data_IF_010314859158
#
_entry.id   IF_010314859158
#
_cell.length_a   1.000
_cell.length_b   1.000
_cell.length_c   1.000
_cell.angle_alpha   90.00
_cell.angle_beta   90.00
_cell.angle_gamma   90.00
#
_symmetry.space_group_name_H-M   'P 1'
#
loop_
_entity.id
_entity.type
_entity.pdbx_description
1 polymer ?
#
# COMPACT_ATOMS: atom_id res chain seq x y z
N UNK A 1 4.89 -22.15 -7.10
CA UNK A 1 6.14 -21.01 -6.92
C UNK A 1 5.02 -19.64 -6.26
N UNK A 2 3.55 -19.44 -6.38
CA UNK A 2 2.48 -18.13 -5.89
C UNK A 2 2.27 -18.49 -4.14
N UNK A 3 2.06 -19.96 -3.61
CA UNK A 3 2.07 -20.60 -2.47
C UNK A 3 3.27 -20.14 -1.89
N UNK A 4 4.45 -20.18 -2.32
CA UNK A 4 5.64 -20.18 -1.65
C UNK A 4 5.96 -18.93 -1.32
N UNK A 5 5.68 -17.92 -2.62
CA UNK A 5 6.21 -16.52 -2.39
C UNK A 5 5.43 -15.75 -1.51
N UNK A 6 3.63 -16.06 -0.84
CA UNK A 6 3.20 -15.54 -0.14
C UNK A 6 3.29 -16.24 0.86
N UNK A 7 4.19 -17.72 1.11
CA UNK A 7 4.45 -17.55 2.42
C UNK A 7 5.70 -17.20 3.37
N UNK A 8 6.66 -16.52 2.09
CA UNK A 8 7.97 -15.89 2.56
C UNK A 8 7.48 -14.30 2.71
N UNK A 9 6.72 -13.79 2.44
CA UNK A 9 5.93 -12.66 2.48
C UNK A 9 4.86 -12.46 3.51
N UNK A 10 4.56 -13.19 4.01
CA UNK A 10 3.91 -13.67 5.54
C UNK A 10 5.05 -13.99 6.43
N UNK A 11 6.25 -14.34 6.29
CA UNK A 11 7.21 -14.24 7.33
C UNK A 11 7.81 -13.06 7.08
N UNK A 12 7.92 -12.52 6.25
CA UNK A 12 8.28 -11.29 6.15
C UNK A 12 8.26 -10.15 7.09
N UNK A 13 7.18 -9.73 7.16
CA UNK A 13 5.68 -8.58 7.51
C UNK A 13 6.29 -9.59 9.42
N UNK A 14 6.15 -10.42 9.57
CA UNK A 14 6.24 -11.00 10.87
C UNK A 14 7.95 -10.77 11.60
N UNK A 15 8.75 -10.92 10.60
CA UNK A 15 9.94 -10.85 11.33
C UNK A 15 10.41 -9.08 11.00
N UNK A 16 9.70 -8.45 10.54
CA UNK A 16 9.60 -6.73 10.43
C UNK A 16 8.68 -5.92 11.27
N UNK A 17 7.90 -6.60 11.89
CA UNK A 17 7.19 -6.20 13.25
C UNK A 17 8.02 -6.79 14.56
N UNK A 18 8.88 -7.88 14.38
CA UNK A 18 9.40 -7.70 15.51
C UNK A 18 10.42 -6.82 15.79
N UNK A 19 11.26 -6.75 14.93
CA UNK A 19 12.42 -6.07 14.78
C UNK A 19 11.66 -4.50 14.93
N UNK A 20 10.38 -3.89 14.30
CA UNK A 20 9.91 -3.01 15.19
C UNK A 20 9.61 -2.88 16.73
N UNK A 21 9.19 -3.67 16.77
CA UNK A 21 9.06 -4.27 18.45
C UNK A 21 9.72 -4.09 19.50
N UNK A 22 11.29 -4.26 18.78
CA UNK A 22 12.55 -4.77 19.44
C UNK A 22 12.51 -3.38 19.51
N UNK A 23 13.13 -2.52 18.62
CA UNK A 23 13.21 -1.06 18.28
C UNK A 23 12.39 0.10 19.63
N UNK A 24 11.40 -0.32 19.07
CA UNK A 24 10.51 0.56 19.99
C UNK A 24 10.57 -0.03 21.30
N UNK A 25 11.01 -0.86 21.76
CA UNK A 25 11.25 -1.36 23.37
C UNK A 25 9.95 -1.83 23.43
N UNK A 26 9.28 -2.45 22.88
CA UNK A 26 7.73 -2.85 22.99
C UNK A 26 7.76 -4.25 23.34
N UNK A 27 6.99 -4.72 24.66
CA UNK A 27 7.09 -6.38 24.25
C UNK A 27 5.62 -6.62 24.55
N UNK A 28 5.02 -6.79 23.43
CA UNK A 28 4.19 -7.46 22.63
C UNK A 28 3.78 -8.46 21.58
N UNK A 29 3.09 -8.86 21.39
CA UNK A 29 2.73 -9.59 20.24
C UNK A 29 1.37 -9.22 19.72
N UNK A 30 1.56 -9.87 18.05
CA UNK A 30 0.59 -9.97 17.27
C UNK A 30 -0.57 -10.47 17.44
N UNK A 31 -1.87 -10.10 17.63
CA UNK A 31 -2.99 -10.51 17.92
C UNK A 31 -3.78 -10.83 16.26
N UNK A 32 -3.83 -11.77 15.30
CA UNK A 32 -4.42 -12.23 14.67
C UNK A 32 -5.69 -12.72 14.86
N UNK A 33 -6.36 -12.50 15.18
CA UNK A 33 -7.88 -13.15 15.39
C UNK A 33 -8.90 -11.95 15.18
N UNK A 34 -8.80 -10.73 14.52
CA UNK A 34 -9.12 -10.15 13.80
C UNK A 34 -8.54 -9.06 13.12
N UNK A 35 -9.39 -8.52 11.95
CA UNK A 35 -8.99 -7.50 11.06
C UNK A 35 -9.74 -5.73 11.70
N UNK A 36 -9.20 -4.75 11.50
CA UNK A 36 -7.41 -4.78 11.64
C UNK A 36 -6.79 -5.00 12.90
N UNK A 37 -5.43 -5.87 12.30
CA UNK A 37 -4.91 -6.53 13.36
C UNK A 37 -4.29 -5.53 14.84
N UNK A 38 -4.19 -5.97 16.24
CA UNK A 38 -3.56 -5.57 17.06
C UNK A 38 -2.51 -6.14 17.11
N UNK A 39 -1.81 -5.23 18.27
CA UNK A 39 -1.02 -6.01 19.47
C UNK A 39 -2.04 -6.82 20.67
N UNK A 40 -1.57 -7.78 21.04
CA UNK A 40 -2.13 -8.48 22.27
C UNK A 40 -2.47 -7.64 23.54
N UNK A 41 -1.37 -7.18 23.80
CA UNK A 41 -1.34 -6.22 25.25
C UNK A 41 -1.76 -4.77 24.94
N UNK A 42 -1.04 -4.09 24.55
CA UNK A 42 -1.17 -2.43 24.53
C UNK A 42 -2.52 -2.14 23.72
N UNK A 43 -2.88 -2.96 22.60
CA UNK A 43 -4.23 -3.07 21.68
C UNK A 43 -4.02 -1.92 20.42
N UNK A 44 -2.18 -1.55 20.54
CA UNK A 44 -2.33 -0.69 19.48
C UNK A 44 -2.26 -1.93 18.05
N UNK A 45 -2.72 -0.65 17.13
CA UNK A 45 -3.23 -1.01 15.14
C UNK A 45 -1.33 -1.39 14.48
N UNK A 46 -1.58 -2.84 13.91
CA UNK A 46 -0.60 -3.24 13.20
C UNK A 46 -0.84 -3.18 11.84
N UNK A 47 -0.56 -2.89 10.62
CA UNK A 47 -1.20 -2.92 9.43
C UNK A 47 0.35 -3.30 8.49
N UNK A 48 0.01 -4.43 7.90
CA UNK A 48 0.99 -4.74 6.77
C UNK A 48 0.70 -4.69 5.53
N UNK A 49 1.51 -4.37 4.50
CA UNK A 49 1.64 -4.86 2.95
C UNK A 49 3.08 -5.25 2.55
N UNK A 50 2.41 -6.05 0.76
CA UNK A 50 3.64 -6.34 0.89
C UNK A 50 3.09 -6.37 -0.29
N UNK A 51 4.49 -6.53 -1.45
CA UNK A 51 4.31 -6.20 -3.22
C UNK A 51 5.74 -7.47 -3.98
N UNK A 52 5.70 -7.76 -4.67
CA UNK A 52 6.32 -8.50 -5.42
C UNK A 52 6.36 -8.98 -6.84
N UNK A 53 7.46 -9.24 -7.45
CA UNK A 53 7.51 -9.57 -8.87
C UNK A 53 6.32 -11.08 -9.09
N UNK A 54 5.00 -10.37 -9.79
CA UNK A 54 4.63 -11.74 -10.44
C UNK A 54 5.76 -12.12 -11.55
N UNK A 55 6.09 -13.00 -11.19
CA UNK A 55 6.88 -14.26 -12.44
C UNK A 55 6.02 -14.45 -14.04
N UNK A 56 5.71 -13.86 -14.91
CA UNK A 56 5.26 -13.92 -15.76
C UNK A 56 6.11 -14.73 -16.63
N UNK A 57 7.43 -14.51 -16.96
CA UNK A 57 8.44 -15.45 -18.39
C UNK A 57 8.42 -16.93 -17.34
N UNK A 58 7.75 -17.57 -17.53
CA UNK A 58 8.23 -19.23 -17.44
C UNK A 58 8.65 -19.10 -19.17
N UNK A 59 10.14 -18.98 -19.28
CA UNK A 59 10.78 -19.23 -20.53
C UNK A 59 12.34 -18.65 -20.31
N UNK A 60 12.99 -18.97 -19.46
CA UNK A 60 14.79 -18.98 -19.74
C UNK A 60 15.85 -19.93 -18.76
N UNK A 61 16.45 -20.24 -19.40
CA UNK A 61 17.07 -21.51 -19.30
C UNK A 61 18.10 -21.31 -17.41
N UNK A 62 18.27 -22.16 -16.80
CA UNK A 62 18.49 -23.03 -15.52
C UNK A 62 19.68 -22.27 -14.75
N UNK A 63 20.40 -21.72 -15.38
CA UNK A 63 21.42 -21.00 -14.61
C UNK A 63 21.65 -19.26 -14.33
N UNK A 64 20.93 -18.25 -14.72
CA UNK A 64 21.01 -17.11 -14.41
C UNK A 64 20.11 -16.56 -13.16
N UNK A 65 19.92 -17.88 -12.40
CA UNK A 65 18.49 -17.65 -11.21
C UNK A 65 18.84 -17.34 -9.56
N UNK A 66 20.76 -17.13 -9.64
CA UNK A 66 21.01 -16.68 -8.33
C UNK A 66 21.32 -14.96 -8.16
N UNK A 67 21.00 -14.38 -9.04
CA UNK A 67 21.21 -12.78 -9.27
C UNK A 67 19.85 -12.02 -9.30
N UNK A 68 18.55 -13.06 -9.36
CA UNK A 68 17.37 -12.47 -9.67
C UNK A 68 16.82 -12.10 -8.47
N UNK A 69 17.58 -10.16 -8.37
CA UNK A 69 16.85 -9.71 -7.18
C UNK A 69 15.26 -9.52 -6.95
N UNK A 70 14.92 -10.39 -6.00
CA UNK A 70 13.87 -10.63 -5.18
C UNK A 70 13.32 -9.17 -5.07
N UNK A 71 12.94 -8.60 -6.06
CA UNK A 71 11.98 -7.62 -6.06
C UNK A 71 10.34 -7.28 -4.73
N UNK A 72 10.49 -8.41 -3.80
CA UNK A 72 9.56 -8.32 -3.01
C UNK A 72 9.87 -7.09 -1.64
N UNK A 73 8.97 -6.44 -1.40
CA UNK A 73 9.11 -5.57 -0.50
C UNK A 73 7.94 -5.86 0.79
N UNK A 74 8.07 -5.31 1.60
CA UNK A 74 7.21 -5.62 2.86
C UNK A 74 6.98 -4.34 3.66
N UNK A 75 6.15 -3.89 4.19
CA UNK A 75 6.13 -2.80 4.96
C UNK A 75 5.24 -3.22 6.30
N UNK A 76 5.67 -2.89 7.41
CA UNK A 76 4.76 -2.94 8.57
C UNK A 76 4.46 -0.93 9.36
N UNK A 77 3.46 -0.91 9.72
CA UNK A 77 3.34 0.07 10.66
C UNK A 77 2.23 0.07 11.59
N UNK A 78 2.70 0.75 12.76
CA UNK A 78 1.77 0.58 13.99
C UNK A 78 1.35 2.10 14.36
N UNK A 79 0.19 1.77 14.69
CA UNK A 79 -0.41 3.35 15.52
C UNK A 79 -1.30 3.13 16.96
N UNK A 80 -0.82 4.04 17.75
CA UNK A 80 -1.39 3.47 18.94
C UNK A 80 -2.81 4.09 19.22
N UNK A 81 -3.00 5.15 18.78
CA UNK A 81 -4.71 5.64 19.06
C UNK A 81 -6.29 4.86 18.14
N UNK A 82 -5.31 4.81 16.75
CA UNK A 82 -6.26 4.82 15.50
C UNK A 82 -5.97 3.69 14.63
N UNK A 83 -7.21 2.91 13.89
CA UNK A 83 -6.04 2.19 12.99
C UNK A 83 -6.19 3.09 11.57
N UNK A 84 -4.67 1.99 11.18
CA UNK A 84 -3.85 2.81 10.15
C UNK A 84 -3.84 2.00 8.74
N UNK A 85 -3.85 2.59 8.06
CA UNK A 85 -3.49 1.83 6.58
C UNK A 85 -1.99 1.95 6.32
N UNK A 86 -1.35 1.01 5.42
CA UNK A 86 -0.20 0.95 4.67
C UNK A 86 -0.44 0.10 3.16
N UNK A 87 -0.27 0.70 2.33
CA UNK A 87 -0.14 0.09 0.89
C UNK A 87 1.10 0.42 -0.04
N UNK A 88 2.03 -0.91 0.02
CA UNK A 88 3.23 -0.97 -1.07
C UNK A 88 2.96 -1.71 -2.15
N UNK A 89 3.06 -0.50 -3.61
CA UNK A 89 2.90 -1.53 -4.46
C UNK A 89 3.77 -1.12 -5.56
N UNK A 90 4.60 -2.21 -6.46
CA UNK A 90 5.54 -1.86 -7.47
C UNK A 90 4.87 -1.84 -8.89
N UNK A 91 3.90 -2.69 -9.15
CA UNK A 91 3.16 -2.42 -10.39
C UNK A 91 2.01 -0.98 -10.16
N UNK A 92 1.98 -1.07 -11.88
CA UNK A 92 1.29 0.07 -12.42
C UNK A 92 -0.30 -1.07 -12.25
N UNK A 93 -1.08 -0.41 -12.00
CA UNK A 93 -2.95 -0.71 -11.97
C UNK A 93 -3.02 -0.44 -13.51
N UNK A 94 -3.43 -1.98 -13.92
CA UNK A 94 -3.91 -1.85 -15.69
C UNK A 94 -4.83 -1.21 -15.80
N UNK A 95 -4.63 0.03 -16.55
CA UNK A 95 -6.34 0.65 -16.95
C UNK A 95 -7.72 0.31 -16.93
N UNK A 96 -8.08 -1.24 -17.24
CA UNK A 96 -9.26 -1.80 -17.36
C UNK A 96 -9.39 -2.32 -15.93
N UNK A 97 -8.92 -2.25 -15.19
CA UNK A 97 -9.05 -2.42 -13.82
C UNK A 97 -9.40 -1.27 -12.77
N UNK A 98 -8.59 0.28 -13.46
CA UNK A 98 -8.89 1.32 -13.03
C UNK A 98 -10.31 1.18 -13.30
N UNK A 99 -10.47 1.48 -14.66
CA UNK A 99 -11.83 1.72 -15.46
C UNK A 99 -12.92 0.55 -15.02
N UNK A 100 -13.01 0.09 -14.19
CA UNK A 100 -14.03 -0.92 -13.53
C UNK A 100 -14.61 -1.04 -12.21
N UNK A 101 -13.28 -0.33 -11.26
CA UNK A 101 -13.68 -0.42 -9.77
C UNK A 101 -13.59 1.38 -9.71
N UNK A 102 -12.97 2.36 -10.12
CA UNK A 102 -12.54 3.81 -9.96
C UNK A 102 -14.06 4.41 -10.16
N UNK A 103 -14.30 5.48 -9.22
CA UNK A 103 -15.83 6.46 -9.65
C UNK A 103 -15.32 7.30 -10.92
N UNK A 104 -16.59 7.85 -11.35
CA UNK A 104 -16.53 8.59 -12.51
C UNK A 104 -15.65 9.66 -12.36
N UNK A 105 -15.87 10.77 -11.14
CA UNK A 105 -14.89 11.49 -11.39
C UNK A 105 -13.25 11.20 -11.13
N UNK A 106 -12.85 10.52 -10.41
CA UNK A 106 -11.82 10.17 -10.39
C UNK A 106 -10.98 9.58 -12.10
N UNK A 107 -12.35 8.61 -13.08
CA UNK A 107 -11.64 8.59 -14.42
C UNK A 107 -11.74 9.67 -15.20
N UNK A 108 -11.96 10.29 -14.69
CA UNK A 108 -12.86 12.14 -15.34
C UNK A 108 -11.10 12.79 -15.68
N UNK A 109 -10.92 12.63 -14.06
CA UNK A 109 -9.46 14.02 -13.73
C UNK A 109 -8.53 12.50 -14.44
N UNK A 110 -8.16 11.30 -14.12
CA UNK A 110 -7.33 10.92 -14.55
C UNK A 110 -7.02 10.93 -16.10
N UNK A 111 -8.33 11.09 -16.85
CA UNK A 111 -8.02 11.28 -18.37
C UNK A 111 -7.74 12.67 -18.50
N UNK A 112 -7.93 13.10 -18.51
CA UNK A 112 -7.55 14.73 -18.48
C UNK A 112 -6.02 15.23 -17.87
N UNK A 113 -5.07 13.60 -17.32
CA UNK A 113 -3.55 13.76 -17.25
C UNK A 113 -3.17 13.14 -18.36
N UNK A 114 -1.42 13.68 -18.30
CA UNK A 114 -0.49 13.32 -19.06
C UNK A 114 -0.76 11.49 -18.95
N UNK A 115 -0.06 10.64 -19.83
CA UNK A 115 -0.07 9.53 -19.63
C UNK A 115 1.13 8.60 -18.47
N UNK A 116 1.97 10.03 -18.29
CA UNK A 116 2.83 9.15 -17.51
C UNK A 116 2.00 9.66 -16.05
N UNK A 117 1.72 11.03 -15.81
CA UNK A 117 0.91 11.54 -14.65
C UNK A 117 0.14 10.50 -14.00
N UNK A 118 -1.08 10.25 -15.09
CA UNK A 118 -2.15 8.93 -15.19
C UNK A 118 -1.58 8.06 -14.64
N UNK A 119 -0.75 7.08 -14.93
CA UNK A 119 -0.32 5.78 -14.32
C UNK A 119 0.28 6.15 -13.18
N UNK A 120 0.52 7.06 -12.61
CA UNK A 120 1.18 7.00 -11.26
C UNK A 120 0.10 7.84 -10.43
N UNK A 121 -0.63 8.90 -10.68
CA UNK A 121 -1.55 8.92 -10.25
C UNK A 121 -3.03 7.89 -9.84
N UNK A 122 -2.90 6.85 -10.66
CA UNK A 122 -3.86 5.72 -10.72
C UNK A 122 -3.65 4.76 -9.81
N UNK A 123 -1.86 4.44 -9.65
CA UNK A 123 -1.42 3.71 -8.66
C UNK A 123 -1.47 4.33 -7.65
N UNK A 124 -1.08 5.78 -7.35
CA UNK A 124 -1.52 6.31 -6.11
C UNK A 124 -2.88 5.93 -4.77
N UNK A 125 -3.75 6.01 -6.62
CA UNK A 125 -5.09 6.31 -5.72
C UNK A 125 -5.38 4.67 -5.33
N UNK A 126 -5.05 3.93 -5.83
CA UNK A 126 -4.95 2.13 -5.76
C UNK A 126 -4.50 1.97 -4.51
N UNK A 127 -3.35 2.49 -3.88
CA UNK A 127 -3.15 2.10 -2.65
C UNK A 127 -3.29 2.85 -1.26
N UNK A 128 -4.29 4.37 -1.90
CA UNK A 128 -4.87 5.09 -0.33
C UNK A 128 -6.52 4.70 -0.71
N UNK A 129 -6.87 3.60 -1.91
CA UNK A 129 -8.22 2.92 -1.56
C UNK A 129 -7.61 1.62 -0.79
N UNK A 130 -6.92 0.98 -0.58
CA UNK A 130 -6.41 -0.21 0.05
C UNK A 130 -5.88 -0.08 1.29
N UNK A 131 -5.62 0.78 1.05
CA UNK A 131 -5.08 1.49 2.97
C UNK A 131 -6.45 1.64 3.59
N UNK A 132 -7.70 2.62 3.02
CA UNK A 132 -8.70 2.98 3.67
C UNK A 132 -9.49 1.80 3.71
N UNK A 133 -9.63 0.73 2.60
CA UNK A 133 -10.02 -0.55 2.80
C UNK A 133 -9.61 -1.29 4.07
N UNK A 134 -8.34 -1.21 4.47
CA UNK A 134 -7.78 -1.70 5.44
C UNK A 134 -7.98 -1.13 6.98
N UNK A 135 -8.13 0.38 7.07
CA UNK A 135 -8.89 0.90 8.21
C UNK A 135 -10.01 0.56 8.62
N UNK A 136 -11.00 0.91 7.45
CA UNK A 136 -12.61 0.39 8.00
C UNK A 136 -12.80 -0.37 7.35
N UNK A 137 -12.22 -1.64 7.09
CA UNK A 137 -12.85 -3.00 6.74
C UNK A 137 -14.07 -2.85 6.17
N UNK A 138 -13.92 -1.98 4.88
CA UNK A 138 -14.54 -2.31 3.92
C UNK A 138 -14.38 -3.25 2.69
N UNK A 139 -15.94 -4.08 2.29
CA UNK A 139 -14.94 -5.06 1.10
C UNK A 139 -14.66 -4.37 0.40
N UNK A 140 -13.92 -5.46 -0.80
CA UNK A 140 -12.70 -4.51 -1.86
C UNK A 140 -13.49 -3.81 -2.64
N UNK A 141 -14.67 -4.46 -3.23
CA UNK A 141 -15.41 -4.02 -4.04
C UNK A 141 -16.40 -2.65 -4.07
N UNK A 142 -16.52 -2.31 -2.74
CA UNK A 142 -16.98 -1.05 -2.40
C UNK A 142 -16.18 0.16 -1.68
N UNK A 143 -14.94 -0.62 -1.61
CA UNK A 143 -13.60 0.55 -0.95
C UNK A 143 -12.87 0.96 -1.99
N UNK A 144 -12.73 0.06 -2.95
CA UNK A 144 -12.01 0.24 -4.57
C UNK A 144 -13.00 1.69 -5.28
N UNK A 145 -14.65 1.39 -5.33
CA UNK A 145 -15.80 2.34 -5.45
C UNK A 145 -15.66 4.13 -5.04
N UNK A 146 -15.16 3.79 -3.97
CA UNK A 146 -15.28 5.20 -3.19
C UNK A 146 -14.35 6.41 -3.89
N UNK A 147 -15.02 7.69 -4.08
CA UNK A 147 -14.53 8.64 -4.47
C UNK A 147 -13.45 9.43 -4.11
N UNK A 148 -12.02 9.41 -4.62
CA UNK A 148 -11.28 10.45 -4.22
C UNK A 148 -10.38 11.36 -4.70
N UNK A 149 -11.32 11.82 -6.28
CA UNK A 149 -10.67 12.06 -6.96
C UNK A 149 -10.26 14.20 -6.26
N UNK A 150 -10.94 14.23 -5.53
CA UNK A 150 -10.51 15.44 -4.85
C UNK A 150 -8.84 15.53 -4.02
N UNK A 151 -8.48 14.43 -3.86
CA UNK A 151 -6.67 13.81 -3.70
C UNK A 151 -6.28 14.29 -4.70
N UNK A 152 -6.62 14.16 -5.99
CA UNK A 152 -5.83 14.18 -7.17
C UNK A 152 -4.81 15.71 -7.55
N UNK A 153 -4.99 16.71 -7.38
CA UNK A 153 -4.64 17.73 -7.68
C UNK A 153 -3.46 17.71 -6.11
N UNK A 154 -3.55 17.33 -5.18
CA UNK A 154 -2.41 16.64 -4.44
C UNK A 154 -1.61 15.63 -4.59
N UNK A 155 -2.02 14.97 -5.04
CA UNK A 155 -1.15 13.75 -5.66
C UNK A 155 -0.43 14.28 -6.51
N UNK A 156 -0.99 15.06 -7.56
CA UNK A 156 -0.05 15.52 -8.52
C UNK A 156 1.27 16.33 -8.42
N UNK A 157 0.80 17.06 -7.29
CA UNK A 157 1.96 17.88 -6.75
C UNK A 157 3.07 17.05 -6.14
N UNK A 158 2.55 16.11 -5.11
CA UNK A 158 3.69 14.72 -4.86
C UNK A 158 4.58 14.65 -5.58
N UNK A 159 3.92 13.83 -6.75
CA UNK A 159 5.01 13.78 -7.73
C UNK A 159 6.46 14.34 -8.51
N UNK A 160 5.96 15.95 -8.12
CA UNK A 160 7.01 16.77 -9.01
C UNK A 160 8.17 16.35 -8.38
N UNK A 161 8.52 15.97 -6.93
CA UNK A 161 9.74 16.49 -6.41
C UNK A 161 9.97 14.74 -5.93
N UNK A 162 10.92 14.33 -6.68
CA UNK A 162 11.34 13.05 -6.41
C UNK A 162 11.92 12.35 -5.15
N UNK A 163 11.90 13.37 -3.79
CA UNK A 163 12.86 13.11 -2.83
C UNK A 163 12.05 13.29 -1.40
N UNK A 164 11.01 13.48 -1.78
CA UNK A 164 10.29 14.06 -0.30
C UNK A 164 9.16 13.70 0.16
N UNK A 165 9.63 12.73 1.29
CA UNK A 165 8.00 12.34 2.10
C UNK A 165 7.08 13.67 1.92
N UNK A 166 5.87 13.31 0.99
CA UNK A 166 5.10 14.24 1.24
C UNK A 166 3.68 13.97 1.90
N UNK A 167 3.06 15.10 3.00
CA UNK A 167 2.05 14.61 4.07
C UNK A 167 1.10 15.52 3.21
N UNK A 168 -0.07 14.68 2.88
CA UNK A 168 -1.46 15.28 2.85
C UNK A 168 -2.46 15.45 3.32
N UNK A 169 -2.76 16.50 3.90
CA UNK A 169 -4.48 16.59 4.68
C UNK A 169 -5.21 15.77 4.34
N UNK A 170 -6.14 14.63 4.27
CA UNK A 170 -6.97 14.50 4.07
C UNK A 170 -8.27 15.53 4.38
N UNK A 171 -9.07 16.23 3.78
CA UNK A 171 -10.19 17.12 4.25
C UNK A 171 -11.31 16.52 4.44
N UNK A 172 -11.67 15.45 4.10
CA UNK A 172 -12.79 14.41 3.98
C UNK A 172 -12.53 13.54 5.15
N UNK A 173 -12.00 13.22 5.92
CA UNK A 173 -11.40 12.81 7.15
C UNK A 173 -10.56 13.19 7.92
N UNK A 174 -10.52 12.60 9.08
CA UNK A 174 -9.63 12.66 10.51
C UNK A 174 -8.25 12.41 9.96
N UNK A 175 -7.47 11.43 8.61
CA UNK A 175 -6.52 10.94 8.36
C UNK A 175 -5.49 11.71 7.92
N UNK A 176 -4.05 11.56 8.06
CA UNK A 176 -3.23 12.24 6.84
C UNK A 176 -2.74 10.69 5.80
N UNK A 177 -2.13 11.56 5.04
CA UNK A 177 -1.78 10.54 4.27
C UNK A 177 -0.43 10.98 3.43
N UNK A 178 0.39 10.47 4.14
CA UNK A 178 1.93 10.03 3.32
C UNK A 178 2.26 9.42 2.32
N UNK A 179 3.08 10.11 1.64
CA UNK A 179 3.10 9.70 0.32
C UNK A 179 4.80 9.66 -0.15
N UNK A 180 5.15 8.13 -0.12
CA UNK A 180 6.50 7.74 0.28
C UNK A 180 6.76 7.61 -1.42
N UNK A 181 7.08 8.30 -2.38
CA UNK A 181 7.14 8.28 -3.57
C UNK A 181 8.64 7.40 -4.24
N UNK A 182 9.63 7.70 -3.16
CA UNK A 182 11.09 6.62 -3.59
C UNK A 182 10.65 4.75 -2.94
N UNK A 183 9.99 5.15 -2.54
CA UNK A 183 9.55 3.73 -1.33
C UNK A 183 8.38 2.91 -1.85
N UNK A 184 7.91 3.64 -3.36
CA UNK A 184 6.33 3.02 -3.86
C UNK A 184 5.79 2.57 -2.71
N UNK A 185 5.30 3.89 -1.45
CA UNK A 185 4.43 3.20 0.27
C UNK A 185 3.47 4.43 0.07
N UNK A 186 2.46 4.40 0.52
CA UNK A 186 1.54 5.30 0.80
C UNK A 186 1.15 4.91 2.68
N UNK A 187 1.31 5.16 3.36
CA UNK A 187 1.02 5.27 5.00
C UNK A 187 -0.30 6.71 5.11
N UNK A 188 -1.94 6.04 5.64
CA UNK A 188 -2.66 6.77 5.66
C UNK A 188 -2.64 6.82 7.98
N UNK A 189 -2.40 7.36 8.29
CA UNK A 189 -2.75 7.38 9.87
C UNK A 189 -3.41 8.92 10.40
#
# INVERSE_FOLDING_TARGET
MAQHQRHLQRKGVRLLLQQLLDELKLRDTLDESNFPYRLSSSKYYVCFSHTGNKNHDTNQNTVQTINKSLNSKVTVVISRHRPIGVDIETNHVAWHVAQRFYSEHEMAALQALSPLQRKIIAKLLWQIKESFIKIHQYKLAQGLGIDYSYLIADLVYAIREPSSLMVIVDIKSDYRIAVLSAQQTIVIF
#
